data_IF_867047692555
#
_entry.id   IF_867047692555
#
_cell.length_a   1.000
_cell.length_b   1.000
_cell.length_c   1.000
_cell.angle_alpha   90.00
_cell.angle_beta   90.00
_cell.angle_gamma   90.00
#
_symmetry.space_group_name_H-M   'P 1'
#
loop_
_entity.id
_entity.type
_entity.pdbx_description
1 polymer ?
#
# COMPACT_ATOMS: atom_id res chain seq x y z
N UNK A 1 -33.40 -61.37 -48.11
CA UNK A 1 -34.39 -62.16 -47.77
C UNK A 1 -33.67 -62.57 -46.13
N UNK A 2 -34.96 -62.11 -45.16
CA UNK A 2 -34.61 -62.67 -43.97
C UNK A 2 -33.20 -62.87 -43.01
N UNK A 3 -32.84 -62.02 -41.97
CA UNK A 3 -33.91 -62.02 -40.72
C UNK A 3 -33.37 -63.73 -39.98
N UNK A 4 -32.81 -63.19 -38.87
CA UNK A 4 -33.02 -64.02 -37.30
C UNK A 4 -32.40 -63.53 -36.79
N UNK A 5 -32.89 -63.05 -35.43
CA UNK A 5 -32.22 -62.20 -34.00
C UNK A 5 -32.15 -62.95 -32.79
N UNK A 6 -30.86 -62.93 -31.93
CA UNK A 6 -31.14 -63.21 -31.03
C UNK A 6 -30.23 -62.46 -29.85
N UNK A 7 -30.42 -61.49 -29.03
CA UNK A 7 -30.67 -61.48 -27.77
C UNK A 7 -29.88 -62.04 -26.35
N UNK A 8 -29.07 -61.98 -26.01
CA UNK A 8 -28.96 -62.27 -24.38
C UNK A 8 -28.97 -61.14 -23.44
N UNK A 9 -29.46 -60.63 -22.66
CA UNK A 9 -29.15 -59.61 -21.85
C UNK A 9 -27.91 -59.52 -21.26
N UNK A 10 -27.89 -58.37 -20.83
CA UNK A 10 -27.43 -57.60 -19.40
C UNK A 10 -27.42 -56.29 -19.57
N UNK A 11 -28.86 -55.80 -18.69
CA UNK A 11 -28.46 -54.33 -18.03
C UNK A 11 -28.00 -54.48 -17.30
N UNK A 12 -27.44 -52.87 -17.04
CA UNK A 12 -28.14 -51.94 -16.01
C UNK A 12 -26.97 -50.49 -16.21
N UNK A 13 -28.36 -49.85 -16.24
CA UNK A 13 -28.54 -48.73 -16.05
C UNK A 13 -27.59 -47.40 -16.29
N UNK A 14 -27.94 -46.36 -16.86
CA UNK A 14 -27.84 -44.92 -17.09
C UNK A 14 -27.85 -44.59 -16.17
N UNK A 15 -27.37 -43.06 -15.66
CA UNK A 15 -27.51 -41.91 -15.39
C UNK A 15 -26.72 -40.88 -15.88
N UNK A 16 -27.10 -39.77 -16.74
CA UNK A 16 -26.53 -38.57 -17.09
C UNK A 16 -27.09 -37.87 -15.60
N UNK A 17 -26.36 -37.15 -15.11
CA UNK A 17 -26.18 -35.92 -14.34
C UNK A 17 -25.92 -34.53 -15.33
N UNK A 18 -26.59 -34.02 -16.07
CA UNK A 18 -26.08 -32.56 -16.85
C UNK A 18 -26.27 -31.66 -14.96
N UNK A 19 -24.92 -31.79 -14.91
CA UNK A 19 -25.05 -30.55 -13.34
C UNK A 19 -24.59 -29.46 -14.44
N UNK A 20 -25.48 -28.74 -14.60
CA UNK A 20 -25.13 -26.98 -15.10
C UNK A 20 -24.22 -26.37 -13.79
N UNK A 21 -23.49 -25.88 -13.83
CA UNK A 21 -22.75 -25.35 -13.20
C UNK A 21 -23.55 -23.72 -13.28
N UNK A 22 -24.08 -23.75 -12.64
CA UNK A 22 -24.62 -22.10 -11.95
C UNK A 22 -23.27 -21.26 -11.92
N UNK A 23 -22.89 -20.51 -13.25
CA UNK A 23 -21.88 -19.32 -13.16
C UNK A 23 -22.43 -18.37 -11.64
N UNK A 24 -22.93 -18.52 -10.97
CA UNK A 24 -22.81 -17.28 -9.40
C UNK A 24 -21.94 -16.91 -9.50
N UNK A 25 -21.77 -15.82 -10.21
CA UNK A 25 -20.80 -14.09 -10.46
C UNK A 25 -20.83 -14.37 -8.39
N UNK A 26 -20.04 -14.42 -7.54
CA UNK A 26 -19.50 -14.16 -6.99
C UNK A 26 -17.89 -13.29 -7.03
N UNK A 27 -18.35 -12.46 -6.96
CA UNK A 27 -16.91 -11.24 -7.57
C UNK A 27 -16.27 -11.72 -5.73
N UNK A 28 -15.58 -12.64 -5.77
CA UNK A 28 -15.09 -12.96 -5.02
C UNK A 28 -14.07 -12.06 -4.63
N UNK A 29 -14.39 -10.91 -3.40
CA UNK A 29 -13.21 -10.01 -3.21
C UNK A 29 -11.95 -10.63 -2.56
N UNK A 30 -10.89 -10.45 -3.78
CA UNK A 30 -9.35 -11.17 -3.84
C UNK A 30 -9.21 -10.76 -2.20
N UNK A 31 -8.34 -11.79 -1.68
CA UNK A 31 -7.54 -11.34 -1.19
C UNK A 31 -6.37 -10.88 -0.91
N UNK A 32 -6.32 -9.91 0.06
CA UNK A 32 -4.57 -8.62 0.36
C UNK A 32 -4.04 -10.22 0.56
N UNK A 33 -2.53 -9.43 -0.28
CA UNK A 33 -1.32 -10.11 -0.14
C UNK A 33 -0.67 -9.72 0.65
N UNK A 34 0.09 -9.95 1.35
CA UNK A 34 1.54 -9.22 2.58
C UNK A 34 2.67 -9.19 1.56
N UNK A 35 3.00 -8.01 1.52
CA UNK A 35 4.15 -7.60 1.43
C UNK A 35 5.33 -7.08 2.48
N UNK A 36 6.65 -7.70 2.52
CA UNK A 36 7.60 -7.07 3.56
C UNK A 36 8.87 -6.53 2.85
N UNK A 37 8.84 -5.21 3.39
CA UNK A 37 9.98 -4.64 2.88
C UNK A 37 10.98 -4.37 4.31
N UNK A 38 12.51 -4.90 3.75
CA UNK A 38 13.86 -4.96 4.95
C UNK A 38 14.00 -3.59 4.70
N UNK A 39 14.15 -2.29 5.37
CA UNK A 39 15.30 -1.43 5.49
C UNK A 39 16.16 -1.27 5.96
N UNK A 40 17.54 -0.95 5.55
CA UNK A 40 19.35 -1.14 6.00
C UNK A 40 19.07 -0.83 7.39
N UNK A 41 20.33 -1.18 8.22
CA UNK A 41 20.27 -0.61 9.67
C UNK A 41 21.05 0.72 9.68
N UNK A 42 21.14 1.06 8.90
CA UNK A 42 21.22 2.90 9.00
C UNK A 42 19.98 4.11 9.36
N UNK A 43 18.98 3.07 9.16
CA UNK A 43 17.49 3.82 9.43
C UNK A 43 17.20 4.32 10.65
N UNK A 44 17.76 3.78 11.33
CA UNK A 44 17.37 3.97 12.85
C UNK A 44 18.07 4.52 13.91
N UNK A 45 18.05 5.05 14.96
CA UNK A 45 18.77 5.55 15.61
C UNK A 45 19.53 4.89 16.01
N UNK A 46 19.74 3.39 16.46
CA UNK A 46 20.64 2.10 17.05
C UNK A 46 21.41 1.36 15.90
N UNK A 47 21.34 1.70 14.77
CA UNK A 47 22.23 0.93 13.57
C UNK A 47 21.57 -0.05 13.91
N UNK A 48 20.00 -0.44 13.70
CA UNK A 48 19.38 -2.13 13.71
C UNK A 48 18.92 -1.97 12.01
N UNK A 49 18.42 -3.06 11.22
CA UNK A 49 17.77 -2.84 10.11
C UNK A 49 16.40 -2.96 10.53
N UNK A 50 15.41 -2.67 9.90
CA UNK A 50 14.21 -3.39 10.45
C UNK A 50 13.32 -3.38 9.29
N UNK A 51 12.12 -4.18 9.43
CA UNK A 51 11.06 -4.70 8.34
C UNK A 51 10.14 -3.95 8.28
N UNK A 52 8.98 -3.59 7.21
CA UNK A 52 7.75 -3.40 7.66
C UNK A 52 6.85 -4.20 6.80
N UNK A 53 5.99 -4.95 7.11
CA UNK A 53 4.86 -5.36 6.46
C UNK A 53 4.03 -4.73 6.27
N UNK A 54 3.27 -5.13 4.80
CA UNK A 54 1.71 -4.22 4.59
C UNK A 54 0.89 -5.51 3.70
N UNK A 55 -0.37 -5.02 3.57
CA UNK A 55 -1.06 -5.69 2.42
C UNK A 55 -1.32 -5.01 1.58
N UNK A 56 -1.02 -5.62 0.01
CA UNK A 56 -1.06 -4.85 -0.86
C UNK A 56 -2.42 -5.84 -1.70
N UNK A 57 -3.37 -5.13 -2.43
CA UNK A 57 -4.43 -5.41 -3.43
C UNK A 57 -3.48 -6.59 -4.17
N UNK A 58 -4.62 -7.85 -4.45
CA UNK A 58 -4.06 -8.28 -5.32
C UNK A 58 -3.71 -8.47 -6.78
N UNK A 59 -2.29 -8.84 -6.98
CA UNK A 59 -1.32 -8.72 -7.98
C UNK A 59 -0.67 -8.11 -8.13
N UNK A 60 -0.42 -6.73 -7.34
CA UNK A 60 0.35 -5.78 -7.05
C UNK A 60 1.65 -6.58 -6.99
N UNK A 61 2.65 -5.73 -7.16
CA UNK A 61 3.85 -5.41 -6.85
C UNK A 61 4.96 -4.74 -6.10
N UNK A 62 5.76 -4.84 -4.92
CA UNK A 62 6.91 -3.83 -5.08
C UNK A 62 7.92 -4.10 -5.44
N UNK A 63 8.79 -2.95 -5.92
CA UNK A 63 10.14 -3.08 -6.72
C UNK A 63 11.25 -1.96 -5.86
N UNK A 64 11.76 -2.12 -5.56
CA UNK A 64 13.17 -0.94 -5.37
C UNK A 64 13.19 -0.03 -6.71
N UNK A 65 13.01 1.37 -6.36
CA UNK A 65 13.07 2.74 -7.04
C UNK A 65 14.61 2.54 -7.75
N UNK A 66 14.49 2.56 -9.15
CA UNK A 66 16.23 2.91 -9.75
C UNK A 66 16.41 4.20 -9.01
N UNK A 67 18.01 4.16 -8.98
CA UNK A 67 18.70 5.15 -8.11
C UNK A 67 18.24 6.75 -8.82
N UNK A 68 18.22 6.34 -10.08
CA UNK A 68 18.37 7.78 -10.87
C UNK A 68 16.81 7.89 -11.77
N UNK A 69 15.57 7.29 -10.95
CA UNK A 69 14.66 7.56 -10.90
C UNK A 69 14.40 8.77 -10.27
N UNK A 70 13.87 9.52 -10.77
CA UNK A 70 13.93 10.89 -9.99
C UNK A 70 12.51 10.76 -9.09
N UNK A 71 13.63 11.57 -8.03
CA UNK A 71 12.30 12.59 -6.70
C UNK A 71 12.31 14.02 -6.86
N UNK A 72 11.75 14.04 -8.15
CA UNK A 72 11.41 15.70 -8.40
C UNK A 72 10.38 16.12 -7.57
N UNK A 73 9.97 16.69 -6.63
CA UNK A 73 9.22 17.64 -5.72
C UNK A 73 8.01 18.01 -7.14
N UNK A 74 8.30 17.99 -8.55
CA UNK A 74 7.05 18.54 -9.31
C UNK A 74 6.70 17.16 -9.69
N UNK A 75 6.37 16.31 -9.68
CA UNK A 75 6.36 14.96 -10.18
C UNK A 75 5.47 14.17 -9.34
N UNK A 76 3.94 13.79 -9.37
CA UNK A 76 3.44 12.79 -8.34
C UNK A 76 4.41 11.59 -8.16
N UNK A 77 4.17 11.10 -6.99
CA UNK A 77 4.79 9.71 -6.60
C UNK A 77 6.79 10.18 -6.15
N UNK A 78 7.07 11.62 -6.24
CA UNK A 78 8.34 11.70 -5.74
C UNK A 78 9.11 11.24 -4.56
N UNK A 79 8.20 11.20 -3.41
CA UNK A 79 8.77 10.97 -1.78
C UNK A 79 9.84 11.35 -1.56
N UNK A 80 9.91 12.57 -1.89
CA UNK A 80 10.96 13.62 -2.46
C UNK A 80 11.86 14.09 -0.96
N UNK A 81 11.31 12.95 0.38
CA UNK A 81 11.57 13.77 1.86
C UNK A 81 12.32 12.27 2.45
N UNK A 82 11.93 10.90 1.87
CA UNK A 82 12.35 9.65 2.20
C UNK A 82 13.14 9.13 1.57
N UNK A 83 13.80 8.34 2.07
CA UNK A 83 15.23 7.69 2.31
C UNK A 83 14.38 6.16 1.50
N UNK A 84 14.93 5.58 0.79
CA UNK A 84 15.01 4.02 -0.05
C UNK A 84 13.22 3.85 -0.95
N UNK A 85 13.11 4.34 -1.75
CA UNK A 85 11.71 4.18 -2.28
C UNK A 85 11.59 2.92 -2.78
N UNK A 86 10.51 2.38 -2.91
CA UNK A 86 9.92 0.97 -3.62
C UNK A 86 8.99 1.90 -4.23
N UNK A 87 8.52 1.44 -5.42
CA UNK A 87 7.53 2.09 -6.47
C UNK A 87 6.78 0.55 -6.49
N UNK A 88 5.49 0.83 -6.51
CA UNK A 88 4.35 0.05 -6.29
C UNK A 88 3.31 -0.18 -7.18
N UNK A 89 3.36 -1.41 -8.42
CA UNK A 89 3.04 -0.99 -9.00
C UNK A 89 1.50 -2.12 -9.14
N UNK A 90 0.19 -1.57 -9.84
CA UNK A 90 -0.45 -2.67 -10.01
C UNK A 90 -0.58 -4.14 -10.54
N UNK A 91 -2.14 -4.53 -10.87
CA UNK A 91 -1.89 -5.87 -11.34
C UNK A 91 -1.63 -6.27 -13.24
N UNK A 92 -1.85 -4.60 -13.43
CA UNK A 92 -1.76 -4.20 -14.73
C UNK A 92 -0.19 -3.87 -15.19
N UNK A 93 0.99 -3.74 -14.03
CA UNK A 93 2.01 -3.01 -14.44
C UNK A 93 2.55 -1.49 -14.33
N UNK A 94 1.21 -1.03 -14.16
CA UNK A 94 0.91 0.49 -13.82
C UNK A 94 1.50 0.95 -12.76
N UNK A 95 2.56 2.13 -12.28
CA UNK A 95 2.72 2.69 -11.66
C UNK A 95 1.70 3.28 -10.43
N UNK A 96 1.00 2.97 -9.55
CA UNK A 96 -0.04 3.30 -8.26
C UNK A 96 0.37 3.59 -7.15
N UNK A 97 1.75 3.69 -6.66
CA UNK A 97 1.87 4.34 -5.21
C UNK A 97 3.53 4.03 -5.31
N UNK A 98 4.22 4.67 -3.99
CA UNK A 98 5.58 4.55 -3.70
C UNK A 98 5.67 4.44 -2.37
N UNK A 99 6.12 3.28 -2.34
CA UNK A 99 6.66 3.69 -0.58
C UNK A 99 8.49 3.76 0.01
N UNK A 100 8.33 4.55 1.12
CA UNK A 100 9.36 5.12 1.55
C UNK A 100 10.07 4.89 3.29
N UNK A 101 10.91 5.10 3.82
CA UNK A 101 11.21 5.75 5.61
C UNK A 101 12.03 6.44 5.37
N UNK A 102 12.06 7.01 6.48
CA UNK A 102 12.79 8.23 7.39
C UNK A 102 12.86 8.18 8.61
N UNK A 103 14.32 8.31 9.10
CA UNK A 103 14.26 8.61 10.75
C UNK A 103 13.89 10.01 10.80
N UNK A 104 13.33 9.77 12.26
CA UNK A 104 12.87 11.62 12.73
C UNK A 104 13.96 11.63 14.28
N UNK A 105 13.67 13.15 14.45
CA UNK A 105 14.25 13.13 16.06
C UNK A 105 13.26 13.50 16.89
N UNK A 106 13.51 12.37 17.91
CA UNK A 106 11.99 12.60 18.58
C UNK A 106 12.67 14.26 19.37
N UNK A 107 11.17 14.91 19.57
CA UNK A 107 11.65 15.79 20.68
C UNK A 107 10.92 15.75 22.42
N UNK A 108 11.36 16.34 23.33
CA UNK A 108 11.27 16.14 24.56
C UNK A 108 9.65 16.49 24.76
N UNK A 109 8.73 15.63 25.25
CA UNK A 109 7.23 15.83 25.85
C UNK A 109 6.55 16.05 24.43
N UNK A 110 6.95 15.64 23.09
CA UNK A 110 5.81 16.13 22.34
C UNK A 110 6.44 14.77 21.05
N UNK A 111 7.20 13.82 21.65
CA UNK A 111 7.12 12.56 20.67
C UNK A 111 6.54 11.95 19.84
N UNK A 112 5.34 12.05 20.27
CA UNK A 112 4.36 11.46 19.27
C UNK A 112 3.16 12.24 18.42
N UNK A 113 3.87 13.56 18.52
CA UNK A 113 2.99 14.44 17.73
C UNK A 113 3.41 14.29 16.23
N UNK A 114 2.54 14.52 15.29
CA UNK A 114 2.54 14.20 13.68
C UNK A 114 3.37 15.10 13.25
N UNK A 115 3.53 16.52 13.97
CA UNK A 115 4.14 17.73 13.69
C UNK A 115 5.46 17.46 14.19
N UNK A 116 5.95 16.90 14.99
CA UNK A 116 7.71 15.95 15.06
C UNK A 116 7.99 14.60 14.39
N UNK A 117 7.32 13.72 14.20
CA UNK A 117 7.29 12.44 13.86
C UNK A 117 7.80 12.77 12.27
N UNK A 118 6.93 13.44 11.74
CA UNK A 118 6.80 13.65 9.91
C UNK A 118 7.13 15.04 9.29
N UNK A 119 7.67 15.52 9.99
CA UNK A 119 8.66 17.14 9.93
C UNK A 119 9.30 17.01 8.75
N UNK A 120 10.08 15.90 8.31
CA UNK A 120 10.67 16.09 6.80
C UNK A 120 9.69 16.18 6.05
N UNK A 121 8.67 15.50 5.84
CA UNK A 121 7.49 15.55 4.24
C UNK A 121 6.09 16.40 4.62
N UNK A 122 6.07 17.00 5.59
CA UNK A 122 4.97 17.49 5.69
C UNK A 122 5.08 19.24 5.50
N UNK A 123 6.45 20.01 5.50
CA UNK A 123 6.83 21.27 5.34
C UNK A 123 7.43 21.57 4.08
N UNK A 124 6.95 20.85 3.26
CA UNK A 124 6.84 21.43 1.38
C UNK A 124 6.16 22.43 1.14
N UNK A 125 5.94 23.30 0.26
CA UNK A 125 5.25 24.52 -0.26
C UNK A 125 4.64 23.51 -1.50
N UNK A 126 5.69 22.87 -2.67
CA UNK A 126 4.99 22.06 -3.48
C UNK A 126 4.34 21.14 -3.33
N UNK A 127 5.18 19.93 -2.49
CA UNK A 127 5.07 18.73 -2.09
C UNK A 127 4.64 18.37 -0.76
N UNK A 128 3.47 17.90 -0.26
CA UNK A 128 3.64 17.76 1.07
C UNK A 128 2.70 16.29 1.71
N UNK A 129 3.16 15.70 2.30
CA UNK A 129 2.00 15.48 3.64
C UNK A 129 1.10 15.77 4.33
N UNK A 130 -0.10 16.21 4.38
CA UNK A 130 -1.20 17.00 4.62
C UNK A 130 -1.71 16.53 6.03
N UNK A 131 -0.55 16.47 7.08
CA UNK A 131 -0.53 16.00 8.52
C UNK A 131 -1.70 17.56 9.37
N UNK A 132 -2.47 18.36 8.47
CA UNK A 132 -2.67 19.44 9.74
C UNK A 132 -4.27 19.25 9.33
N UNK A 133 -4.75 18.90 8.07
CA UNK A 133 -6.11 19.27 7.85
C UNK A 133 -6.86 17.86 7.33
N UNK A 134 -6.01 16.76 7.11
CA UNK A 134 -6.83 15.62 6.49
C UNK A 134 -6.11 14.26 7.38
N UNK A 135 -5.23 14.60 8.26
CA UNK A 135 -4.97 13.37 9.29
C UNK A 135 -5.46 12.42 9.81
N UNK A 136 -5.66 11.53 9.65
CA UNK A 136 -7.03 10.54 10.39
C UNK A 136 -5.98 9.22 10.60
N UNK A 137 -6.29 8.99 12.09
CA UNK A 137 -6.01 7.79 12.01
C UNK A 137 -6.62 5.97 12.85
N UNK A 138 -6.24 5.38 11.92
CA UNK A 138 -6.47 4.17 11.10
C UNK A 138 -6.39 2.94 12.49
N UNK A 139 -5.15 2.95 12.99
CA UNK A 139 -4.62 1.90 13.99
C UNK A 139 -3.83 2.68 14.90
N UNK A 140 -3.84 2.56 16.12
CA UNK A 140 -2.98 2.79 16.57
C UNK A 140 -2.18 1.40 17.39
N UNK A 141 -1.10 1.69 17.69
CA UNK A 141 -0.34 0.66 18.21
C UNK A 141 0.59 0.59 19.97
N UNK A 142 1.45 0.00 20.29
CA UNK A 142 1.67 0.15 21.67
C UNK A 142 3.08 0.96 21.65
N UNK A 143 3.73 1.43 20.36
CA UNK A 143 4.66 2.40 20.04
C UNK A 143 4.43 2.88 18.78
N UNK A 144 3.00 3.66 18.35
CA UNK A 144 2.74 4.38 17.35
C UNK A 144 1.91 4.65 16.66
N UNK A 145 1.43 4.84 15.55
CA UNK A 145 0.16 4.92 14.82
C UNK A 145 0.04 4.80 13.23
N UNK A 146 -0.56 4.18 13.19
CA UNK A 146 -0.96 4.64 11.03
C UNK A 146 -2.08 4.97 11.29
N UNK A 147 -1.68 6.11 9.89
CA UNK A 147 -2.89 7.29 9.51
C UNK A 147 -2.79 7.11 8.06
N UNK A 148 -3.97 8.11 7.43
CA UNK A 148 -4.45 8.41 6.48
C UNK A 148 -4.19 9.62 6.28
N UNK A 149 -4.33 10.29 5.05
CA UNK A 149 -4.50 11.94 5.10
C UNK A 149 -3.83 12.18 3.29
N UNK A 150 -4.26 13.04 2.87
CA UNK A 150 -3.90 13.34 1.40
C UNK A 150 -2.32 14.21 1.31
N UNK A 151 -2.14 13.75 -0.04
CA UNK A 151 -0.96 13.90 -0.40
C UNK A 151 -0.96 15.06 -1.78
N UNK A 152 0.02 16.24 -1.23
CA UNK A 152 -0.52 17.71 -2.13
C UNK A 152 0.81 17.72 -2.72
N UNK A 153 0.30 17.92 -4.25
CA UNK A 153 1.10 18.57 -5.18
C UNK A 153 0.28 19.65 -5.51
N UNK A 154 0.91 21.11 -5.50
CA UNK A 154 0.54 21.99 -5.33
C UNK A 154 1.73 22.68 -6.70
N UNK A 155 0.81 22.96 -8.22
CA UNK A 155 1.38 23.50 -8.91
C UNK A 155 1.20 25.25 -8.92
N UNK A 156 2.18 25.86 -9.43
CA UNK A 156 2.47 27.36 -9.28
C UNK A 156 2.89 27.51 -8.24
N UNK A 157 3.00 26.65 -7.08
CA UNK A 157 3.12 27.29 -5.78
C UNK A 157 2.02 27.84 -4.67
N UNK A 158 2.35 28.56 -3.76
CA UNK A 158 1.22 28.95 -3.11
C UNK A 158 0.25 29.79 -3.47
N UNK A 159 -1.00 29.10 -3.39
CA UNK A 159 -2.16 29.47 -3.88
C UNK A 159 -2.93 28.91 -5.76
N UNK A 160 -1.86 28.30 -5.95
CA UNK A 160 -1.90 27.63 -7.17
C UNK A 160 -2.75 26.26 -7.13
N UNK A 161 -3.18 25.38 -8.32
CA UNK A 161 -3.92 24.42 -8.26
C UNK A 161 -3.32 23.05 -7.42
N UNK A 162 -3.83 22.31 -6.62
CA UNK A 162 -3.73 21.17 -6.02
C UNK A 162 -3.90 20.11 -6.25
N UNK A 163 -3.07 18.93 -6.63
CA UNK A 163 -3.42 17.83 -6.94
C UNK A 163 -3.43 16.84 -6.32
N UNK A 164 -4.07 16.23 -5.41
CA UNK A 164 -4.43 15.46 -4.52
C UNK A 164 -4.00 13.80 -4.47
N UNK A 165 -3.04 12.86 -4.19
CA UNK A 165 -3.10 11.90 -3.92
C UNK A 165 -3.42 11.59 -2.82
N UNK A 166 -3.37 10.10 -2.51
CA UNK A 166 -3.00 9.86 -1.08
C UNK A 166 -2.27 9.13 -0.56
N UNK A 167 -2.07 9.80 0.92
CA UNK A 167 -0.85 9.06 1.51
C UNK A 167 -1.20 7.98 2.89
N UNK A 168 -0.67 7.44 2.77
CA UNK A 168 -0.44 6.65 4.29
C UNK A 168 0.72 7.19 5.22
N UNK A 169 1.08 6.85 6.55
CA UNK A 169 1.81 7.18 7.46
C UNK A 169 1.80 6.28 8.60
N UNK A 170 2.96 5.60 9.06
CA UNK A 170 2.79 5.14 10.39
C UNK A 170 4.48 5.57 10.73
N UNK A 171 4.34 5.30 12.23
CA UNK A 171 5.77 5.39 12.80
C UNK A 171 5.78 4.23 13.95
N UNK A 172 7.27 4.45 14.20
CA UNK A 172 7.53 3.30 15.39
C UNK A 172 7.95 4.47 16.24
N UNK A 173 8.04 4.85 17.37
CA UNK A 173 8.73 5.49 18.64
C UNK A 173 10.09 5.20 19.13
N UNK A 174 10.11 3.96 19.26
CA UNK A 174 11.03 3.33 19.97
C UNK A 174 11.79 3.11 19.02
N UNK A 175 11.95 3.00 18.08
CA UNK A 175 13.14 3.18 16.22
C UNK A 175 13.32 4.43 16.14
N UNK A 176 12.25 5.48 16.60
CA UNK A 176 12.56 6.54 16.06
C UNK A 176 12.21 6.63 13.98
N UNK A 177 11.62 5.99 13.68
CA UNK A 177 11.87 6.02 12.66
C UNK A 177 9.93 6.14 11.51
N UNK A 178 9.70 6.55 10.76
CA UNK A 178 8.56 6.40 9.68
C UNK A 178 8.81 5.65 8.51
N UNK A 179 7.30 5.54 7.87
CA UNK A 179 7.31 4.51 7.05
C UNK A 179 5.93 5.93 5.92
N UNK A 180 6.43 6.36 4.79
CA UNK A 180 5.34 7.10 4.06
C UNK A 180 5.06 6.71 2.58
N UNK A 181 3.76 6.43 2.30
CA UNK A 181 3.28 5.45 1.44
C UNK A 181 2.42 7.12 0.34
N UNK A 182 2.54 7.28 -0.81
CA UNK A 182 2.34 8.43 -1.96
C UNK A 182 1.14 7.22 -2.85
N UNK A 183 0.04 7.53 -2.75
CA UNK A 183 -0.42 6.52 -3.98
C UNK A 183 -1.40 7.12 -4.76
N UNK A 184 -1.36 6.39 -5.81
CA UNK A 184 -2.18 7.56 -7.23
C UNK A 184 -3.72 7.74 -6.40
N UNK A 185 -3.95 8.53 -6.38
CA UNK A 185 -5.84 8.66 -6.25
C UNK A 185 -6.48 8.24 -7.43
N UNK A 186 -5.87 7.47 -8.49
CA UNK A 186 -6.45 7.34 -9.92
C UNK A 186 -6.81 6.13 -9.96
N UNK A 187 -5.68 5.28 -9.18
CA UNK A 187 -5.66 4.16 -9.11
C UNK A 187 -5.91 3.15 -8.02
N UNK A 188 -5.97 3.96 -7.11
CA UNK A 188 -6.31 3.69 -5.55
C UNK A 188 -7.66 3.53 -5.40
N UNK A 189 -8.60 3.25 -4.30
CA UNK A 189 -9.48 3.98 -3.64
C UNK A 189 -9.46 4.02 -2.28
N UNK A 190 -10.31 5.06 -1.56
CA UNK A 190 -9.82 4.87 -0.50
C UNK A 190 -10.10 4.28 0.74
N UNK A 191 -10.90 3.12 0.33
CA UNK A 191 -10.62 1.73 1.25
C UNK A 191 -9.47 1.11 1.13
N UNK A 192 -9.09 0.75 0.29
CA UNK A 192 -7.65 0.45 -0.73
C UNK A 192 -6.24 1.09 0.74
N UNK A 193 -6.70 2.16 0.70
CA UNK A 193 -5.72 3.20 1.13
C UNK A 193 -6.36 3.19 2.59
N UNK A 194 -7.01 2.82 3.52
CA UNK A 194 -7.73 2.79 4.51
C UNK A 194 -6.80 0.87 4.79
N UNK A 195 -7.28 -0.02 3.88
CA UNK A 195 -6.98 -1.31 4.26
C UNK A 195 -5.15 -1.19 4.68
N UNK A 196 -4.62 -0.84 3.43
CA UNK A 196 -2.75 -0.60 3.72
C UNK A 196 -2.56 -0.26 4.49
N UNK A 197 -3.09 1.07 5.62
CA UNK A 197 -2.85 2.10 6.54
C UNK A 197 -3.26 0.63 7.49
N UNK A 198 -3.98 0.00 7.57
CA UNK A 198 -4.61 -1.04 8.80
C UNK A 198 -3.77 -2.04 9.09
N UNK A 199 -3.13 -2.80 7.32
CA UNK A 199 -1.84 -3.86 7.44
C UNK A 199 -0.92 -3.57 8.28
N UNK A 200 -0.14 -1.86 8.10
CA UNK A 200 1.58 -1.63 7.96
C UNK A 200 1.59 -2.02 9.81
N UNK A 201 2.75 -3.19 9.21
CA UNK A 201 3.28 -3.45 10.79
C UNK A 201 4.94 -3.37 10.56
N UNK A 202 5.62 -2.74 11.74
CA UNK A 202 6.91 -2.67 11.82
C UNK A 202 7.50 -4.13 12.61
N UNK A 203 8.47 -4.73 12.35
CA UNK A 203 8.82 -6.03 12.22
C UNK A 203 10.75 -5.94 12.70
N UNK A 204 11.22 -6.33 13.49
CA UNK A 204 12.40 -6.80 14.04
C UNK A 204 13.05 -7.27 12.43
#
# INVERSE_FOLDING_TARGET
MKSKTRFEWKRQLALLCLGALCLCGCAGRAAPQAEVLTFPAQAAQEGESFSVSFDLPEGWTASAREPDAGQDVHEPLALASVTSIYDLYDAQGGLAGAVGYSPYEPYEGERDAPAVVYAAIRMGSVYRFDTDESYEVVKETDVGANAVMDVVLQEGGAGGSATLNRGVLAYDRDRAVFVAFELDAGRVTAQQQRDIAASVAFTA
#
